data_IF_539391888386
#
_entry.id   IF_539391888386
#
_cell.length_a   1.000
_cell.length_b   1.000
_cell.length_c   1.000
_cell.angle_alpha   90.00
_cell.angle_beta   90.00
_cell.angle_gamma   90.00
#
_symmetry.space_group_name_H-M   'P 1'
#
loop_
_entity.id
_entity.type
_entity.pdbx_description
1 polymer ?
#
# COMPACT_ATOMS: atom_id res chain seq x y z
N UNK A 1 -15.50 3.59 -17.02
CA UNK A 1 -14.72 4.12 -17.21
C UNK A 1 -13.68 3.28 -16.43
N UNK A 2 -12.85 2.69 -16.20
CA UNK A 2 -11.69 2.39 -15.51
C UNK A 2 -11.29 3.03 -14.34
N UNK A 3 -10.73 2.92 -13.08
CA UNK A 3 -9.73 3.82 -12.24
C UNK A 3 -8.66 3.57 -12.92
N UNK A 4 -7.98 4.91 -12.15
CA UNK A 4 -6.22 5.23 -12.52
C UNK A 4 -5.31 4.04 -12.91
N UNK A 5 -5.57 3.05 -11.86
CA UNK A 5 -4.85 1.94 -11.65
C UNK A 5 -5.32 1.10 -13.22
N UNK A 6 -6.82 0.45 -13.15
CA UNK A 6 -6.85 -0.30 -13.96
C UNK A 6 -6.72 0.06 -15.48
N UNK A 7 -6.52 1.50 -15.53
CA UNK A 7 -6.32 2.49 -17.09
C UNK A 7 -4.40 1.74 -16.66
N UNK A 8 -3.69 2.22 -15.77
CA UNK A 8 -2.26 2.09 -16.18
C UNK A 8 -1.83 0.36 -16.32
N UNK A 9 -2.54 -0.50 -15.62
CA UNK A 9 -2.23 -2.33 -16.12
C UNK A 9 -2.32 -2.34 -17.35
N UNK A 10 -3.68 -1.62 -17.58
CA UNK A 10 -4.32 -2.17 -19.29
C UNK A 10 -3.24 -1.65 -20.12
N UNK A 11 -2.42 -0.56 -20.00
CA UNK A 11 -1.35 0.07 -20.86
C UNK A 11 -0.26 -1.02 -20.21
N UNK A 12 0.01 -1.64 -19.69
CA UNK A 12 1.27 -1.99 -19.17
C UNK A 12 2.28 -1.11 -18.88
N UNK A 13 1.76 0.12 -17.55
CA UNK A 13 2.32 0.90 -17.06
C UNK A 13 2.53 0.87 -15.42
N UNK A 14 1.83 -0.14 -14.87
CA UNK A 14 2.15 -0.31 -13.54
C UNK A 14 2.38 -1.65 -13.54
N UNK A 15 2.64 -1.98 -12.31
CA UNK A 15 2.83 -3.39 -11.60
C UNK A 15 1.72 -3.46 -10.87
N UNK A 16 1.07 -4.54 -10.75
CA UNK A 16 0.28 -4.61 -9.82
C UNK A 16 0.64 -5.59 -8.17
N UNK A 17 0.63 -5.28 -6.86
CA UNK A 17 0.92 -6.40 -6.26
C UNK A 17 -0.97 -6.82 -5.60
N UNK A 18 -0.94 -7.80 -5.38
CA UNK A 18 -1.67 -8.75 -4.78
C UNK A 18 -1.81 -8.84 -2.94
N UNK A 19 -3.29 -8.87 -2.91
CA UNK A 19 -3.29 -9.33 -1.34
C UNK A 19 -2.58 -10.72 -0.93
N UNK A 20 -1.91 -9.92 0.50
CA UNK A 20 -0.71 -10.58 0.95
C UNK A 20 0.44 -11.05 0.22
N UNK A 21 0.85 -9.90 -0.59
CA UNK A 21 2.00 -9.63 -1.50
C UNK A 21 2.91 -8.23 -1.22
N UNK A 22 3.98 -8.44 -1.18
CA UNK A 22 5.03 -7.48 -0.80
C UNK A 22 6.21 -7.56 -2.08
N UNK A 23 6.08 -5.73 -2.08
CA UNK A 23 6.89 -5.71 -4.17
C UNK A 23 7.67 -4.89 -3.90
N UNK A 24 8.53 -5.08 -4.39
CA UNK A 24 9.67 -3.95 -4.74
C UNK A 24 9.77 -3.70 -6.11
N UNK A 25 9.45 -2.23 -6.64
CA UNK A 25 9.80 -1.78 -8.18
C UNK A 25 10.52 -0.97 -8.34
N UNK A 26 11.42 -0.90 -9.25
CA UNK A 26 12.47 0.36 -9.75
C UNK A 26 11.70 1.04 -11.03
N UNK A 27 11.55 2.17 -10.98
CA UNK A 27 10.74 2.97 -12.13
C UNK A 27 11.86 3.23 -13.16
N UNK A 28 11.94 2.29 -14.06
CA UNK A 28 13.13 1.98 -14.92
C UNK A 28 12.90 3.42 -15.88
N UNK A 29 13.06 4.39 -16.27
CA UNK A 29 13.20 5.60 -17.02
C UNK A 29 12.97 5.30 -18.43
N UNK A 30 13.56 4.35 -18.86
CA UNK A 30 13.57 3.47 -20.47
C UNK A 30 12.44 2.50 -20.41
N UNK A 31 11.85 2.37 -19.69
CA UNK A 31 10.59 1.18 -19.54
C UNK A 31 9.11 2.35 -19.38
N UNK A 32 7.98 1.78 -19.90
CA UNK A 32 6.60 2.36 -19.81
C UNK A 32 6.80 1.66 -18.11
N UNK A 33 6.52 0.94 -17.53
CA UNK A 33 6.33 0.77 -15.92
C UNK A 33 7.04 1.38 -14.92
N UNK A 34 5.93 2.33 -14.56
CA UNK A 34 6.95 3.46 -13.73
C UNK A 34 5.72 3.61 -12.48
N UNK A 35 4.86 2.40 -12.37
CA UNK A 35 3.38 3.03 -11.39
C UNK A 35 3.57 1.21 -10.62
N UNK A 36 2.72 1.32 -9.73
CA UNK A 36 2.72 0.15 -8.70
C UNK A 36 1.36 0.41 -8.36
N UNK A 37 0.43 -0.38 -7.86
CA UNK A 37 -0.80 -0.08 -6.99
C UNK A 37 -1.19 -1.61 -6.91
N UNK A 38 -1.77 -1.65 -6.06
CA UNK A 38 -2.85 -2.83 -5.78
C UNK A 38 -4.61 -2.38 -5.74
N UNK A 39 -5.55 -3.67 -5.49
CA UNK A 39 -7.03 -3.30 -6.13
C UNK A 39 -7.57 -4.09 -4.87
N UNK A 40 -9.19 -3.99 -4.83
CA UNK A 40 -10.02 -5.13 -4.01
C UNK A 40 -9.66 -5.05 -2.58
N UNK A 41 -9.35 -3.79 -2.10
CA UNK A 41 -8.99 -3.08 -0.58
C UNK A 41 -10.48 -3.32 -0.12
N UNK A 42 -10.48 -4.26 1.03
CA UNK A 42 -11.82 -4.20 1.87
C UNK A 42 -11.94 -4.50 3.21
N UNK A 43 -11.10 -3.79 3.86
CA UNK A 43 -10.87 -3.85 5.07
C UNK A 43 -9.09 -4.09 5.38
N UNK A 44 -8.21 -3.99 4.34
CA UNK A 44 -6.94 -4.35 4.12
C UNK A 44 -6.66 -3.41 4.74
N UNK A 45 -5.31 -3.06 4.78
CA UNK A 45 -3.74 -2.20 4.92
C UNK A 45 -3.22 -2.11 3.68
N UNK A 46 -2.87 -1.20 3.34
CA UNK A 46 -1.51 -0.93 2.39
C UNK A 46 -0.60 0.11 2.91
N UNK A 47 0.57 -0.55 3.06
CA UNK A 47 1.82 0.52 3.65
C UNK A 47 2.39 0.85 2.15
N UNK A 48 3.35 1.57 1.83
CA UNK A 48 3.81 2.28 0.57
C UNK A 48 5.35 2.67 1.08
N UNK A 49 6.42 2.59 0.82
CA UNK A 49 7.44 3.04 0.70
C UNK A 49 8.08 3.91 -0.93
N UNK A 50 8.35 4.77 -0.88
CA UNK A 50 8.31 6.03 -1.96
C UNK A 50 9.32 7.07 -2.51
N UNK A 51 10.29 6.58 -3.41
CA UNK A 51 11.04 7.71 -3.99
C UNK A 51 10.51 8.17 -5.67
N UNK A 52 11.72 9.08 -5.93
CA UNK A 52 11.54 9.40 -7.00
C UNK A 52 11.92 8.56 -8.16
N UNK A 53 13.01 7.34 -7.67
CA UNK A 53 13.42 6.04 -8.40
C UNK A 53 12.73 4.86 -8.08
N UNK A 54 11.62 4.38 -7.19
CA UNK A 54 11.30 3.55 -6.91
C UNK A 54 10.56 3.14 -6.08
N UNK A 55 9.55 2.29 -5.35
CA UNK A 55 8.64 2.10 -4.76
C UNK A 55 7.82 0.67 -4.21
N UNK A 56 8.14 0.33 -2.88
CA UNK A 56 7.52 -0.89 -2.31
C UNK A 56 6.68 -0.44 -1.75
N UNK A 57 5.50 -1.66 -1.94
CA UNK A 57 3.97 -1.44 -1.77
C UNK A 57 3.60 -2.81 -1.07
N UNK A 58 3.02 -3.34 -0.03
CA UNK A 58 2.11 -4.38 0.76
C UNK A 58 0.98 -3.71 0.82
N UNK A 59 0.41 -5.09 0.49
CA UNK A 59 -1.40 -5.29 0.61
C UNK A 59 -1.34 -6.00 1.62
N UNK A 60 -1.60 -5.69 2.54
CA UNK A 60 -2.05 -6.48 4.13
C UNK A 60 -3.44 -7.17 4.31
N UNK A 61 -3.30 -8.35 4.06
CA UNK A 61 -5.06 -8.46 4.93
C UNK A 61 -5.06 -8.71 6.42
N UNK A 62 -6.37 -8.36 6.59
CA UNK A 62 -6.86 -7.98 8.16
C UNK A 62 -6.41 -9.50 9.22
N UNK A 63 -6.34 -10.69 7.98
CA UNK A 63 -6.07 -11.70 8.86
C UNK A 63 -5.43 -12.83 7.58
N UNK A 64 -4.24 -13.85 8.15
CA UNK A 64 -4.01 -14.82 6.97
C UNK A 64 -5.32 -15.75 5.79
N UNK A 65 -6.05 -15.69 6.70
CA UNK A 65 -7.61 -16.68 6.21
C UNK A 65 -7.50 -17.92 6.24
N UNK A 66 -6.05 -18.23 7.28
CA UNK A 66 -5.93 -19.83 7.61
C UNK A 66 -5.63 -19.66 9.39
N UNK A 67 -6.01 -20.98 10.20
CA UNK A 67 -6.48 -20.70 11.39
C UNK A 67 -7.15 -19.75 11.79
N UNK A 68 -8.08 -19.18 11.93
CA UNK A 68 -9.38 -18.21 12.64
C UNK A 68 -10.12 -18.59 14.19
N UNK A 69 -8.80 -19.95 14.78
CA UNK A 69 -9.53 -20.04 15.81
C UNK A 69 -8.25 -19.33 17.01
N UNK A 70 -6.83 -18.94 16.28
CA UNK A 70 -5.70 -18.42 17.08
C UNK A 70 -5.99 -17.01 17.25
N UNK A 71 -6.49 -16.48 18.57
CA UNK A 71 -6.77 -14.85 18.80
C UNK A 71 -5.88 -14.30 18.36
N UNK A 72 -4.45 -14.37 17.57
CA UNK A 72 -3.21 -14.01 18.00
C UNK A 72 -2.70 -14.15 16.34
N UNK A 73 -3.77 -14.92 15.25
CA UNK A 73 -3.06 -15.17 13.98
C UNK A 73 -2.80 -13.90 13.19
N UNK A 74 -3.79 -13.19 13.25
CA UNK A 74 -3.33 -12.14 12.58
C UNK A 74 -2.43 -10.85 12.98
N UNK A 75 -2.28 -10.58 14.37
CA UNK A 75 -1.28 -9.56 14.64
C UNK A 75 0.58 -10.24 14.28
N UNK A 76 0.35 -11.94 14.47
CA UNK A 76 1.22 -12.12 14.03
C UNK A 76 2.02 -12.17 12.53
N UNK A 77 0.88 -12.68 11.77
CA UNK A 77 0.81 -12.35 10.61
C UNK A 77 1.52 -10.57 9.64
N UNK A 78 0.62 -9.62 10.31
CA UNK A 78 1.06 -8.16 10.37
C UNK A 78 2.41 -8.34 10.53
N UNK A 79 3.09 -8.32 11.88
CA UNK A 79 4.38 -8.76 11.95
C UNK A 79 5.29 -8.92 11.12
N UNK A 80 4.80 -10.73 10.65
CA UNK A 80 5.40 -11.32 9.30
C UNK A 80 6.01 -10.37 8.01
N UNK A 81 4.58 -9.93 7.68
CA UNK A 81 4.98 -8.99 6.82
C UNK A 81 5.27 -7.60 7.11
N UNK A 82 5.47 -7.02 7.50
CA UNK A 82 6.27 -6.08 7.92
C UNK A 82 7.81 -6.27 8.23
N UNK A 83 7.75 -7.44 8.44
CA UNK A 83 9.14 -8.00 8.71
C UNK A 83 9.99 -8.28 7.37
N UNK A 84 9.10 -8.71 6.34
CA UNK A 84 9.44 -8.78 5.16
C UNK A 84 9.74 -7.53 4.28
N UNK A 85 8.64 -6.64 4.41
CA UNK A 85 8.54 -4.76 4.09
C UNK A 85 10.05 -4.21 4.62
N UNK A 86 10.64 -4.83 5.71
CA UNK A 86 11.39 -3.66 6.22
C UNK A 86 13.01 -4.65 5.83
N UNK A 87 13.24 -5.87 5.62
CA UNK A 87 14.08 -6.79 5.01
C UNK A 87 14.15 -6.17 3.56
N UNK A 88 12.99 -5.69 2.66
CA UNK A 88 13.33 -5.65 1.27
C UNK A 88 13.44 -4.47 1.50
N UNK A 89 13.01 -3.19 2.14
CA UNK A 89 13.48 -2.06 1.78
C UNK A 89 15.30 -2.12 2.29
N UNK A 90 15.56 -2.64 3.31
CA UNK A 90 16.95 -2.45 4.13
C UNK A 90 17.90 -2.60 2.75
N UNK A 91 17.42 -3.90 1.98
CA UNK A 91 18.14 -4.70 0.76
C UNK A 91 18.52 -3.60 -0.23
N UNK A 92 16.83 -2.93 -0.42
CA UNK A 92 17.61 -1.98 -1.86
C UNK A 92 16.96 -0.31 -1.10
N UNK A 93 17.65 -0.27 0.08
CA UNK A 93 17.68 1.45 0.84
C UNK A 93 18.38 2.32 -0.56
N UNK A 94 19.44 1.72 -0.77
CA UNK A 94 19.95 2.69 -1.56
C UNK A 94 19.08 3.65 -2.91
N UNK A 95 17.74 2.76 -2.96
CA UNK A 95 17.14 3.79 -4.29
C UNK A 95 16.02 4.67 -3.66
N UNK A 96 15.87 4.32 -2.43
CA UNK A 96 15.23 5.50 -1.40
C UNK A 96 16.05 6.77 -0.82
N UNK A 97 16.91 6.96 -1.00
CA UNK A 97 17.81 8.26 -0.28
C UNK A 97 18.37 9.16 -1.18
N UNK A 98 18.02 10.42 -0.97
CA UNK A 98 18.10 11.02 0.25
C UNK A 98 16.29 11.20 0.91
N UNK A 99 15.59 10.98 0.06
CA UNK A 99 14.41 11.42 0.08
C UNK A 99 13.60 10.05 0.16
N UNK A 100 12.57 10.09 0.96
CA UNK A 100 11.19 9.16 0.70
C UNK A 100 10.29 9.32 1.57
N UNK A 101 9.04 8.76 0.89
CA UNK A 101 7.90 9.04 1.62
C UNK A 101 7.21 7.73 1.95
N UNK A 102 6.92 7.47 3.24
CA UNK A 102 5.98 6.10 4.04
C UNK A 102 4.34 6.92 3.94
N UNK A 103 3.73 5.55 3.34
CA UNK A 103 2.36 5.77 3.31
C UNK A 103 1.98 4.53 4.16
N UNK A 104 0.71 4.51 5.29
CA UNK A 104 0.41 3.89 6.21
C UNK A 104 -1.76 4.03 5.56
N UNK A 105 -1.85 3.35 4.96
CA UNK A 105 -3.53 3.43 4.39
C UNK A 105 -4.06 2.37 4.89
N UNK A 106 -5.20 2.81 6.00
CA UNK A 106 -5.92 1.79 6.51
C UNK A 106 -7.20 2.14 6.24
N UNK A 107 -8.39 1.08 6.25
CA UNK A 107 -9.53 1.03 5.89
C UNK A 107 -10.08 1.75 7.43
N UNK A 108 -11.38 2.25 7.52
CA UNK A 108 -12.24 2.95 8.05
C UNK A 108 -13.81 1.97 7.89
N UNK A 109 -14.29 1.50 9.01
CA UNK A 109 -15.30 0.97 9.40
C UNK A 109 -15.89 1.66 10.32
N UNK A 110 -17.74 2.38 9.82
CA UNK A 110 -18.35 3.10 10.71
C UNK A 110 -17.54 4.13 11.09
N UNK A 111 -16.91 4.85 10.40
CA UNK A 111 -16.32 5.99 10.85
C UNK A 111 -15.04 5.93 11.94
N UNK A 112 -14.78 4.89 12.07
CA UNK A 112 -13.70 4.35 13.03
C UNK A 112 -12.74 3.50 12.02
N UNK A 113 -11.29 3.45 12.38
CA UNK A 113 -10.20 2.61 11.66
C UNK A 113 -10.45 1.45 12.18
N UNK A 114 -10.38 0.72 10.32
CA UNK A 114 -10.37 -1.01 11.21
C UNK A 114 -9.23 -1.38 11.70
N UNK A 115 -9.52 -2.39 12.92
CA UNK A 115 -8.40 -3.19 13.24
C UNK A 115 -6.34 -1.94 13.60
N UNK A 116 -7.19 -1.05 14.52
CA UNK A 116 -6.27 -0.18 15.25
C UNK A 116 -4.82 -0.46 15.59
N UNK A 117 -4.92 -1.84 16.44
CA UNK A 117 -3.93 -2.94 17.08
C UNK A 117 -3.05 -2.89 15.63
N UNK A 118 -3.21 -3.44 14.77
CA UNK A 118 -2.38 -3.49 13.35
C UNK A 118 -1.79 -2.22 12.91
N UNK A 119 -2.84 -1.38 13.14
CA UNK A 119 -1.91 -0.31 12.81
C UNK A 119 -0.77 0.37 13.43
N UNK A 120 -0.85 0.04 14.63
CA UNK A 120 -0.07 0.71 15.73
C UNK A 120 1.30 -0.46 15.69
N UNK A 121 1.08 -2.03 15.27
CA UNK A 121 2.14 -3.13 14.86
C UNK A 121 2.75 -2.17 13.49
N UNK A 122 2.42 -1.72 13.00
CA UNK A 122 2.66 -1.19 11.17
C UNK A 122 3.66 0.40 11.57
N UNK A 123 2.65 0.51 12.05
CA UNK A 123 3.67 2.00 12.83
C UNK A 123 5.19 1.76 13.57
N UNK A 124 5.26 1.24 14.71
CA UNK A 124 5.59 0.78 15.10
C UNK A 124 7.10 0.09 14.70
N UNK A 125 6.73 -0.68 13.44
CA UNK A 125 7.84 -1.54 12.82
C UNK A 125 8.51 -0.43 11.92
N UNK A 126 7.65 0.00 11.30
CA UNK A 126 8.30 1.78 10.62
C UNK A 126 9.31 2.88 11.37
N UNK A 127 8.92 2.78 12.62
CA UNK A 127 9.81 3.52 13.27
C UNK A 127 10.60 2.87 14.02
N UNK A 128 10.85 1.71 13.99
CA UNK A 128 11.76 0.63 14.55
C UNK A 128 12.85 0.61 13.51
N UNK A 129 12.24 0.64 11.98
CA UNK A 129 13.56 0.77 10.90
C UNK A 129 13.69 2.30 10.37
N UNK A 130 13.01 3.27 11.30
CA UNK A 130 13.92 4.61 11.13
C UNK A 130 13.11 5.07 10.01
N UNK A 131 12.18 4.96 9.95
CA UNK A 131 11.22 5.54 8.40
C UNK A 131 10.02 6.11 9.78
N UNK A 132 9.81 7.24 9.25
CA UNK A 132 8.36 7.91 9.39
C UNK A 132 7.48 7.95 8.59
N UNK A 133 6.45 7.70 9.17
CA UNK A 133 5.00 7.21 8.40
C UNK A 133 4.11 8.63 8.17
N UNK A 134 3.29 8.65 7.37
CA UNK A 134 2.02 9.58 7.38
C UNK A 134 0.82 8.89 7.03
N UNK A 135 -0.58 8.52 7.63
CA UNK A 135 -0.79 7.88 7.61
C UNK A 135 -2.42 8.80 6.47
N UNK A 136 -3.24 7.69 5.91
CA UNK A 136 -4.44 7.79 5.23
C UNK A 136 -5.48 6.85 5.77
N UNK A 137 -6.31 7.24 5.38
CA UNK A 137 -7.77 6.14 5.56
C UNK A 137 -8.35 5.93 3.99
N UNK A 138 -9.55 4.75 4.15
CA UNK A 138 -10.14 4.65 3.20
C UNK A 138 -11.44 4.18 3.70
N UNK A 139 -12.41 4.86 2.77
CA UNK A 139 -14.05 3.62 3.70
C UNK A 139 -14.13 2.41 3.49
N UNK A 140 -14.24 1.53 3.94
CA UNK A 140 -15.06 0.46 3.80
C UNK A 140 -16.65 0.27 3.01
N UNK A 141 -17.15 0.08 2.22
CA UNK A 141 -18.15 -0.09 1.41
C UNK A 141 -18.47 -1.55 1.26
N UNK A 142 -19.43 -2.12 1.67
CA UNK A 142 -20.36 -3.03 1.13
C UNK A 142 -19.84 -3.60 -0.53
N UNK A 143 -19.51 -4.62 -0.75
CA UNK A 143 -19.32 -5.13 -1.99
C UNK A 143 -20.16 -4.96 -2.83
N UNK A 144 -21.92 -4.84 -2.49
CA UNK A 144 -23.06 -3.91 -3.70
C UNK A 144 -23.23 -2.66 -3.38
N UNK A 145 -22.52 -1.76 -2.50
CA UNK A 145 -22.29 -0.92 -3.06
C UNK A 145 -21.12 0.41 -3.90
N UNK A 146 -20.04 -0.61 -4.06
CA UNK A 146 -18.79 -0.43 -5.26
C UNK A 146 -19.07 0.33 -6.13
N UNK A 147 -19.16 2.06 -5.98
CA UNK A 147 -20.35 2.52 -7.94
C UNK A 147 -19.02 3.40 -7.94
N UNK A 148 -17.78 3.50 -7.72
CA UNK A 148 -16.58 4.42 -8.13
C UNK A 148 -15.68 3.70 -8.91
N UNK A 149 -15.04 4.48 -9.78
CA UNK A 149 -14.06 4.08 -10.53
C UNK A 149 -12.84 4.10 -9.72
N UNK A 150 -12.05 3.73 -9.61
CA UNK A 150 -10.51 3.09 -8.66
C UNK A 150 -10.94 3.23 -7.10
N UNK A 151 -12.05 2.59 -6.77
CA UNK A 151 -12.67 2.57 -5.15
C UNK A 151 -12.03 0.99 -4.76
N UNK A 152 -11.43 0.58 -3.77
CA UNK A 152 -10.69 -0.16 -3.36
C UNK A 152 -8.98 -0.41 -3.65
N UNK A 153 -8.72 0.75 -3.97
CA UNK A 153 -7.12 0.78 -4.97
C UNK A 153 -6.63 1.75 -4.20
N UNK A 154 -5.17 1.45 -4.03
CA UNK A 154 -3.94 2.34 -3.94
C UNK A 154 -3.56 1.91 -4.82
N UNK A 155 -2.47 3.54 -5.58
CA UNK A 155 -2.11 3.47 -6.91
C UNK A 155 -0.60 4.77 -6.55
N UNK A 156 -0.06 4.05 -6.26
CA UNK A 156 1.43 4.82 -6.95
C UNK A 156 1.59 5.74 -8.39
N UNK A 157 1.60 6.79 -8.96
CA UNK A 157 1.83 7.36 -10.31
C UNK A 157 3.36 7.73 -10.16
N UNK A 158 4.51 7.55 -10.90
CA UNK A 158 5.64 8.07 -10.95
C UNK A 158 5.46 8.33 -12.71
N UNK A 159 4.44 8.16 -13.70
CA UNK A 159 4.69 8.11 -14.97
C UNK A 159 5.09 10.08 -15.18
N UNK A 160 4.57 10.73 -14.43
CA UNK A 160 4.66 12.22 -14.99
C UNK A 160 5.10 13.16 -14.42
N UNK A 161 6.43 12.80 -13.15
CA UNK A 161 7.02 13.28 -12.70
C UNK A 161 7.45 12.93 -11.18
N UNK A 162 7.21 13.86 -10.21
CA UNK A 162 7.09 13.63 -8.66
C UNK A 162 5.90 12.23 -8.09
N UNK A 163 6.32 11.41 -7.40
CA UNK A 163 5.49 10.17 -7.06
C UNK A 163 3.97 10.58 -6.60
N UNK A 164 2.90 10.81 -7.15
CA UNK A 164 1.51 10.76 -6.46
C UNK A 164 1.17 9.04 -6.01
N UNK A 165 0.25 9.37 -4.91
CA UNK A 165 -0.16 8.22 -4.27
C UNK A 165 -2.00 8.38 -3.91
N UNK A 166 -2.56 7.54 -5.05
CA UNK A 166 -4.10 7.85 -4.78
C UNK A 166 -4.40 6.33 -4.36
N UNK A 167 -5.49 6.88 -3.30
CA UNK A 167 -6.65 6.09 -2.63
C UNK A 167 -7.81 6.70 -3.25
N UNK A 168 -8.45 5.33 -3.79
CA UNK A 168 -9.69 5.65 -4.27
C UNK A 168 -9.97 6.63 -5.46
N UNK A 169 -8.86 6.71 -6.31
CA UNK A 169 -8.51 7.51 -7.11
C UNK A 169 -8.20 8.94 -6.98
N UNK A 170 -8.36 9.38 -5.63
CA UNK A 170 -8.45 10.70 -4.90
C UNK A 170 -6.51 11.02 -4.90
N UNK A 171 -6.19 11.94 -4.90
CA UNK A 171 -4.97 12.33 -4.64
C UNK A 171 -4.49 12.33 -3.45
N UNK A 172 -3.27 11.98 -2.28
CA UNK A 172 -3.16 12.07 -0.87
C UNK A 172 -2.10 13.44 -1.24
N UNK A 173 -2.00 13.92 -0.78
CA UNK A 173 -1.55 15.02 -0.20
C UNK A 173 -0.13 15.30 0.94
N UNK A 174 0.98 15.13 0.77
CA UNK A 174 1.39 15.25 1.95
C UNK A 174 0.90 16.82 3.04
N UNK A 175 0.60 16.69 4.06
CA UNK A 175 0.41 17.65 5.56
C UNK A 175 1.38 18.96 5.37
#
# INVERSE_FOLDING_TARGET
MGGLLAEALSLNQAYEVYMDEVKFVLFDPTGPKRSVGTAGLNGCSVVTIISPLAAILAHLPPHPGRDWHDPYAADRHVEAKMNELINLYRHVREYFRPENTTWVISAMFDGQVALPDQREIIENKLREAGLTSTRSTYMVVDATLFQGPGQGTVFVDARGGPSIVYVGDRALHLP
#
